data_IF_586058528327
#
_entry.id   IF_586058528327
#
_cell.length_a   1.000
_cell.length_b   1.000
_cell.length_c   1.000
_cell.angle_alpha   90.00
_cell.angle_beta   90.00
_cell.angle_gamma   90.00
#
_symmetry.space_group_name_H-M   'P 1'
#
loop_
_entity.id
_entity.type
_entity.pdbx_description
1 polymer ?
#
# COMPACT_ATOMS: atom_id res chain seq x y z
N UNK A 1 -8.63 20.04 2.03
CA UNK A 1 -8.15 19.16 0.90
C UNK A 1 -7.45 20.03 -0.35
N UNK A 2 -7.99 21.00 -0.57
CA UNK A 2 -7.51 21.92 -1.81
C UNK A 2 -6.82 22.84 -1.15
N UNK A 3 -6.71 23.70 -0.18
CA UNK A 3 -5.07 24.16 0.49
C UNK A 3 -3.80 23.60 0.20
N UNK A 4 -4.42 22.49 1.12
CA UNK A 4 -3.02 21.71 0.84
C UNK A 4 -2.40 21.02 -0.25
N UNK A 5 -3.28 20.28 -0.96
CA UNK A 5 -2.96 19.89 -2.17
C UNK A 5 -1.98 20.88 -2.95
N UNK A 6 -2.83 22.45 -2.92
CA UNK A 6 -2.23 23.57 -3.74
C UNK A 6 -0.34 23.70 -3.16
N UNK A 7 -0.36 23.65 -1.94
CA UNK A 7 0.72 23.47 -1.01
C UNK A 7 1.72 22.45 -1.34
N UNK A 8 1.09 21.37 -2.41
CA UNK A 8 2.16 20.04 -2.81
C UNK A 8 2.52 19.23 -1.45
N UNK A 9 1.32 20.00 -0.02
CA UNK A 9 1.69 18.80 0.81
C UNK A 9 0.85 17.85 0.74
N UNK A 10 -0.26 17.06 -0.05
CA UNK A 10 -1.01 16.19 -0.72
C UNK A 10 -1.14 15.81 -1.97
N UNK A 11 -0.10 15.07 -2.25
CA UNK A 11 -0.37 14.54 -4.03
C UNK A 11 -1.92 13.38 -3.46
N UNK A 12 -2.62 13.37 -4.81
CA UNK A 12 -3.86 12.39 -4.69
C UNK A 12 -3.64 11.99 -6.18
N UNK A 13 -3.22 10.26 -6.12
CA UNK A 13 -3.07 10.09 -6.76
C UNK A 13 -4.26 9.05 -7.66
N UNK A 14 -4.56 8.68 -8.71
CA UNK A 14 -5.36 7.29 -9.02
C UNK A 14 -4.51 6.60 -9.78
N UNK A 15 -4.76 5.59 -9.39
CA UNK A 15 -4.17 4.33 -10.09
C UNK A 15 -4.17 4.16 -10.74
N UNK A 16 -3.41 3.98 -11.71
CA UNK A 16 -2.88 3.81 -13.10
C UNK A 16 -3.50 2.44 -13.61
N UNK A 17 -2.92 2.20 -14.89
CA UNK A 17 -2.96 0.83 -15.74
C UNK A 17 -2.01 -0.02 -14.53
N UNK A 18 -0.45 0.49 -14.79
CA UNK A 18 0.42 -0.29 -14.49
C UNK A 18 0.56 -0.95 -12.65
N UNK A 19 0.09 0.20 -11.85
CA UNK A 19 -0.50 0.02 -10.48
C UNK A 19 -1.33 -0.99 -10.55
N UNK A 20 -2.67 -1.03 -11.03
CA UNK A 20 -3.42 -1.90 -11.14
C UNK A 20 -3.02 -3.37 -11.69
N UNK A 21 -2.30 -3.21 -12.95
CA UNK A 21 -1.76 -5.02 -12.95
C UNK A 21 -0.90 -5.52 -11.84
N UNK A 22 0.08 -4.65 -11.04
CA UNK A 22 0.83 -4.88 -9.76
C UNK A 22 -0.22 -5.50 -9.05
N UNK A 23 -1.01 -4.54 -8.40
CA UNK A 23 -2.07 -5.48 -7.91
C UNK A 23 -2.90 -6.80 -7.77
N UNK A 24 -2.94 -6.80 -9.20
CA UNK A 24 -3.09 -8.17 -9.59
C UNK A 24 -2.59 -9.11 -9.45
N UNK A 25 -1.01 -8.80 -9.68
CA UNK A 25 0.11 -10.06 -9.37
C UNK A 25 0.28 -10.45 -8.44
N UNK A 26 -0.08 -8.82 -7.53
CA UNK A 26 0.20 -9.24 -5.40
C UNK A 26 -0.75 -10.02 -5.10
N UNK A 27 -2.37 -9.79 -5.99
CA UNK A 27 -3.60 -10.80 -5.14
C UNK A 27 -3.03 -12.13 -5.84
N UNK A 28 -2.21 -12.34 -6.77
CA UNK A 28 -2.10 -14.30 -7.23
C UNK A 28 -0.89 -14.72 -6.07
N UNK A 29 -0.31 -14.26 -5.52
CA UNK A 29 0.93 -14.59 -4.70
C UNK A 29 0.88 -15.23 -3.75
N UNK A 30 -0.26 -15.10 -3.31
CA UNK A 30 -1.23 -16.02 -2.48
C UNK A 30 -0.93 -17.73 -2.31
N UNK A 31 -1.55 -17.95 -1.77
CA UNK A 31 -1.56 -19.85 -1.81
C UNK A 31 -2.85 -20.52 -0.78
N UNK A 32 -2.94 -22.02 -1.05
CA UNK A 32 -3.94 -22.40 -0.57
C UNK A 32 -3.95 -22.38 1.05
N UNK A 33 -2.82 -22.61 1.63
CA UNK A 33 -2.62 -22.46 2.93
C UNK A 33 -2.50 -21.10 3.79
N UNK A 34 -2.33 -20.26 2.98
CA UNK A 34 -1.76 -18.93 3.36
C UNK A 34 -3.23 -18.13 3.31
N UNK A 35 -3.93 -18.22 2.07
CA UNK A 35 -4.61 -17.43 1.55
C UNK A 35 -4.78 -16.72 0.56
N UNK A 36 -5.54 -15.82 -0.17
CA UNK A 36 -5.11 -14.92 -0.81
C UNK A 36 -5.03 -13.27 -0.80
N UNK A 37 -4.57 -12.52 -0.73
CA UNK A 37 -4.47 -11.03 0.07
C UNK A 37 -5.83 -10.66 -0.92
N UNK A 38 -6.51 -9.40 -0.21
CA UNK A 38 -7.34 -8.86 -1.29
C UNK A 38 -7.20 -7.62 -2.07
N UNK A 39 -7.67 -7.74 -3.58
CA UNK A 39 -7.33 -6.41 -4.57
C UNK A 39 -7.28 -5.27 -4.00
N UNK A 40 -7.69 -4.60 -2.78
CA UNK A 40 -8.38 -3.93 -2.69
C UNK A 40 -6.71 -3.48 -1.75
N UNK A 41 -6.67 -4.54 -1.04
CA UNK A 41 -4.58 -4.67 -0.22
C UNK A 41 -3.94 -4.16 -1.09
N UNK A 42 -3.86 -5.28 -2.09
CA UNK A 42 -2.86 -5.47 -2.90
C UNK A 42 -2.67 -3.74 -3.81
N UNK A 43 -3.66 -3.01 -3.85
CA UNK A 43 -3.74 -2.08 -4.78
C UNK A 43 -2.64 -0.92 -3.73
N UNK A 44 -2.88 -0.78 -2.59
CA UNK A 44 -1.96 0.09 -1.63
C UNK A 44 -0.58 -0.30 -1.77
N UNK A 45 -0.17 -1.87 -1.32
CA UNK A 45 1.06 -1.94 -1.76
C UNK A 45 2.05 -1.84 -2.90
N UNK A 46 0.98 -1.87 -4.02
CA UNK A 46 1.91 -1.55 -5.50
C UNK A 46 1.84 -0.29 -5.70
N UNK A 47 0.90 0.59 -4.96
CA UNK A 47 1.09 2.22 -5.02
C UNK A 47 2.05 2.71 -4.75
N UNK A 48 2.49 2.18 -3.08
CA UNK A 48 3.42 2.22 -2.39
C UNK A 48 5.16 1.65 -2.76
N UNK A 49 4.95 0.07 -3.54
CA UNK A 49 6.06 -0.30 -4.01
C UNK A 49 6.62 0.65 -5.23
N UNK A 50 5.26 0.78 -5.92
CA UNK A 50 6.11 1.28 -7.64
C UNK A 50 6.16 2.70 -7.47
N UNK A 51 5.80 3.39 -6.32
CA UNK A 51 6.32 5.19 -6.13
C UNK A 51 7.20 5.43 -5.00
N UNK A 52 8.12 4.32 -4.64
CA UNK A 52 9.13 3.97 -3.97
C UNK A 52 8.82 4.39 -2.68
N UNK A 53 7.84 4.06 -2.18
CA UNK A 53 7.34 4.66 -0.63
C UNK A 53 6.77 3.96 0.64
N UNK A 54 6.40 4.55 1.06
CA UNK A 54 5.98 3.36 2.65
C UNK A 54 4.35 3.81 2.56
N UNK A 55 3.86 2.31 2.49
CA UNK A 55 2.45 2.37 3.14
C UNK A 55 2.36 2.46 4.83
N UNK A 56 1.64 3.76 4.97
CA UNK A 56 1.25 3.88 6.73
C UNK A 56 0.04 3.54 6.94
N UNK A 57 -0.09 2.05 7.95
CA UNK A 57 -1.48 2.30 9.01
C UNK A 57 -1.31 1.66 9.95
N UNK A 58 -2.41 2.11 10.56
CA UNK A 58 -2.71 1.44 12.12
C UNK A 58 -3.58 -0.16 12.18
N UNK A 59 -3.55 -0.58 11.42
CA UNK A 59 -4.17 -1.79 11.44
C UNK A 59 -2.82 -3.26 11.45
N UNK A 60 -2.42 -3.20 12.44
CA UNK A 60 -1.97 -4.20 12.74
C UNK A 60 -2.09 -5.80 12.49
N UNK A 61 -3.15 -6.19 12.36
CA UNK A 61 -3.93 -7.68 11.50
C UNK A 61 -3.35 -7.03 10.01
N UNK A 62 -3.90 -6.24 9.63
CA UNK A 62 -3.31 -6.34 7.71
C UNK A 62 -1.66 -6.28 7.54
N UNK A 63 -0.73 -5.42 8.64
CA UNK A 63 0.66 -5.69 8.61
C UNK A 63 1.32 -7.04 9.14
N UNK A 64 0.83 -7.89 9.87
CA UNK A 64 0.91 -9.52 10.00
C UNK A 64 0.46 -10.37 9.01
N UNK A 65 -0.38 -10.04 8.12
CA UNK A 65 -0.66 -10.74 6.31
C UNK A 65 0.53 -10.59 5.55
N UNK A 66 1.00 -9.01 5.76
CA UNK A 66 1.60 -8.54 4.63
C UNK A 66 2.69 -8.32 4.47
N UNK A 67 3.46 -8.04 5.72
CA UNK A 67 4.85 -8.15 5.90
C UNK A 67 5.57 -8.52 4.81
N UNK A 68 5.78 -9.45 4.54
CA UNK A 68 6.22 -9.88 3.68
C UNK A 68 6.30 -9.20 2.26
N UNK A 69 5.61 -8.85 1.35
CA UNK A 69 5.43 -7.85 0.71
C UNK A 69 5.83 -6.09 0.55
N UNK A 70 6.30 -5.98 1.54
CA UNK A 70 7.93 -4.97 1.58
C UNK A 70 7.00 -3.61 1.67
N UNK A 71 7.03 -2.41 1.96
CA UNK A 71 6.45 -0.97 1.52
C UNK A 71 5.31 -0.82 2.35
N UNK A 72 5.67 -1.62 3.67
CA UNK A 72 4.58 -0.99 5.03
C UNK A 72 4.97 -0.77 6.24
N UNK A 73 4.46 0.24 6.73
CA UNK A 73 4.64 0.59 8.38
C UNK A 73 3.79 0.64 9.04
N UNK A 74 3.98 0.16 10.51
CA UNK A 74 2.83 0.83 11.56
C UNK A 74 2.54 2.07 11.78
N UNK A 75 1.95 2.64 12.18
CA UNK A 75 1.79 4.50 11.97
C UNK A 75 2.35 4.78 13.46
N UNK A 76 2.70 3.57 14.40
CA UNK A 76 3.53 4.29 15.68
C UNK A 76 4.91 4.17 15.77
N UNK A 77 5.32 3.80 14.60
CA UNK A 77 6.44 3.45 14.03
C UNK A 77 7.08 4.56 13.43
N UNK A 78 6.15 5.35 12.77
CA UNK A 78 6.30 6.47 11.60
C UNK A 78 7.07 7.70 12.84
N UNK A 79 8.08 7.48 12.00
CA UNK A 79 8.69 9.33 13.06
C UNK A 79 8.65 9.97 11.97
N UNK A 80 7.91 11.33 12.43
CA UNK A 80 8.40 12.59 11.40
C UNK A 80 9.77 12.93 10.92
N UNK A 81 9.91 12.75 9.56
CA UNK A 81 11.32 13.78 9.28
C UNK A 81 11.98 14.57 10.21
#
# INVERSE_FOLDING_TARGET
VEKITRAKILHITVPNTDIRMKAVELARSGNKKSGYPELTDCLYHSLAIMSNAIFITNDKRHIAKVKHLGSIMELSAYKTP
#
